data_IF_897857621331
#
_entry.id   IF_897857621331
#
_cell.length_a   1.000
_cell.length_b   1.000
_cell.length_c   1.000
_cell.angle_alpha   90.00
_cell.angle_beta   90.00
_cell.angle_gamma   90.00
#
_symmetry.space_group_name_H-M   'P 1'
#
loop_
_entity.id
_entity.type
_entity.pdbx_description
1 polymer ?
#
# COMPACT_ATOMS: atom_id res chain seq x y z
N UNK A 1 -15.07 67.63 -17.78
CA UNK A 1 -15.83 66.19 -17.91
C UNK A 1 -14.22 65.21 -18.54
N UNK A 2 -15.02 64.23 -17.29
CA UNK A 2 -13.61 63.13 -17.19
C UNK A 2 -14.46 61.82 -18.14
N UNK A 3 -13.73 61.43 -19.05
CA UNK A 3 -14.24 60.71 -20.33
C UNK A 3 -13.78 59.42 -19.85
N UNK A 4 -14.37 58.65 -20.62
CA UNK A 4 -14.50 57.25 -20.34
C UNK A 4 -12.78 56.45 -20.69
N UNK A 5 -12.74 57.26 -21.42
CA UNK A 5 -10.94 56.81 -22.08
C UNK A 5 -9.73 57.35 -21.18
N UNK A 6 -10.22 58.47 -20.15
CA UNK A 6 -8.96 58.69 -19.24
C UNK A 6 -9.50 57.96 -17.71
N UNK A 7 -10.45 57.41 -17.39
CA UNK A 7 -10.61 56.15 -16.32
C UNK A 7 -10.27 55.02 -16.67
N UNK A 8 -10.40 54.87 -18.11
CA UNK A 8 -9.53 53.32 -18.42
C UNK A 8 -7.98 53.39 -18.39
N UNK A 9 -7.47 54.23 -18.73
CA UNK A 9 -5.82 54.83 -18.47
C UNK A 9 -5.61 54.29 -16.96
N UNK A 10 -6.26 55.17 -16.73
CA UNK A 10 -6.17 55.09 -14.74
C UNK A 10 -5.69 53.79 -13.95
N UNK A 11 -7.25 53.00 -14.62
CA UNK A 11 -7.83 51.74 -13.89
C UNK A 11 -6.68 50.70 -14.60
N UNK A 12 -6.07 50.97 -15.99
CA UNK A 12 -5.23 50.27 -16.88
C UNK A 12 -3.88 49.41 -15.69
N UNK A 13 -3.58 49.75 -15.01
CA UNK A 13 -2.27 49.03 -13.92
C UNK A 13 -2.81 47.93 -12.90
N UNK A 14 -4.29 48.33 -12.26
CA UNK A 14 -4.62 47.82 -11.44
C UNK A 14 -5.35 46.81 -12.31
N UNK A 15 -6.35 46.93 -13.04
CA UNK A 15 -6.74 46.00 -13.78
C UNK A 15 -6.16 44.82 -14.77
N UNK A 16 -4.55 45.23 -15.08
CA UNK A 16 -3.37 44.43 -15.30
C UNK A 16 -2.89 43.26 -14.33
N UNK A 17 -3.13 44.17 -12.89
CA UNK A 17 -2.58 43.70 -11.84
C UNK A 17 -3.53 42.26 -11.05
N UNK A 18 -4.74 42.43 -11.18
CA UNK A 18 -5.90 42.05 -10.92
C UNK A 18 -6.13 40.94 -11.78
N UNK A 19 -5.61 40.54 -13.71
CA UNK A 19 -6.21 40.08 -13.95
C UNK A 19 -4.87 38.75 -14.14
N UNK A 20 -3.87 39.25 -13.95
CA UNK A 20 -2.21 38.66 -13.76
C UNK A 20 -2.40 37.92 -12.03
N UNK A 21 -3.03 38.39 -11.24
CA UNK A 21 -3.08 37.79 -10.08
C UNK A 21 -3.21 35.88 -10.05
N UNK A 22 -4.05 35.77 -10.83
CA UNK A 22 -4.03 34.03 -10.94
C UNK A 22 -4.19 33.31 -12.44
N UNK A 23 -3.07 32.57 -12.66
CA UNK A 23 -3.26 32.34 -13.96
C UNK A 23 -2.75 30.51 -14.29
N UNK A 24 -3.62 29.88 -15.07
CA UNK A 24 -2.85 28.94 -15.29
C UNK A 24 -1.76 28.89 -15.95
N UNK A 25 -1.19 27.26 -15.57
CA UNK A 25 0.35 27.35 -16.18
C UNK A 25 0.61 26.08 -16.65
N UNK A 26 1.48 25.80 -17.15
CA UNK A 26 2.19 24.25 -17.83
C UNK A 26 3.53 24.08 -16.88
N UNK A 27 3.57 22.68 -16.22
CA UNK A 27 4.91 22.75 -16.02
C UNK A 27 5.75 22.01 -16.65
N UNK A 28 6.77 22.96 -17.05
CA UNK A 28 7.80 22.24 -17.90
C UNK A 28 8.84 21.70 -17.62
N UNK A 29 9.22 21.93 -15.96
CA UNK A 29 10.68 21.48 -15.44
C UNK A 29 9.91 21.44 -13.87
N UNK A 30 10.77 20.35 -13.17
CA UNK A 30 10.51 20.33 -11.44
C UNK A 30 12.28 20.53 -10.86
N UNK A 31 12.22 21.73 -9.73
CA UNK A 31 13.47 21.45 -9.24
C UNK A 31 13.30 21.08 -7.42
N UNK A 32 14.13 19.77 -7.30
CA UNK A 32 13.29 19.04 -5.96
C UNK A 32 14.23 18.79 -4.71
N UNK A 33 15.67 19.20 -5.58
CA UNK A 33 16.93 19.41 -4.08
C UNK A 33 16.97 20.19 -2.98
N UNK A 34 15.91 21.10 -3.26
CA UNK A 34 15.52 22.67 -2.71
C UNK A 34 14.97 22.29 -1.37
N UNK A 35 14.59 22.90 -0.45
CA UNK A 35 13.61 22.69 0.93
C UNK A 35 12.73 23.10 0.35
N UNK A 36 11.82 23.48 -0.72
CA UNK A 36 10.90 23.29 -1.08
C UNK A 36 11.41 22.96 -2.62
N UNK A 37 9.94 22.33 -3.19
CA UNK A 37 10.19 22.09 -4.76
C UNK A 37 9.46 23.04 -5.55
N UNK A 38 10.33 23.22 -6.59
CA UNK A 38 10.29 24.76 -7.35
C UNK A 38 9.84 24.61 -8.50
N UNK A 39 9.06 24.94 -9.25
CA UNK A 39 8.99 24.16 -10.89
C UNK A 39 9.47 25.44 -12.23
N UNK A 40 9.54 25.00 -12.86
CA UNK A 40 9.60 25.72 -14.34
C UNK A 40 8.13 25.59 -14.91
N UNK A 41 7.61 26.86 -15.23
CA UNK A 41 6.36 26.63 -15.69
C UNK A 41 6.24 27.73 -17.17
N UNK A 42 5.61 27.05 -18.06
CA UNK A 42 4.58 28.30 -18.78
C UNK A 42 3.61 28.79 -19.15
N UNK A 43 3.29 30.22 -19.06
CA UNK A 43 2.19 31.02 -18.68
C UNK A 43 2.00 31.16 -20.18
N UNK A 44 0.32 31.64 -20.06
CA UNK A 44 -0.37 32.59 -21.60
C UNK A 44 0.78 33.41 -21.68
N UNK A 45 0.62 32.96 -23.47
CA UNK A 45 1.56 34.67 -24.34
C UNK A 45 3.14 33.93 -24.47
N UNK A 46 3.25 32.45 -24.01
CA UNK A 46 4.87 32.02 -24.32
C UNK A 46 6.07 32.46 -23.23
N UNK A 47 4.99 33.06 -22.31
CA UNK A 47 5.89 33.51 -21.12
C UNK A 47 6.34 32.35 -20.18
N UNK A 48 7.59 31.87 -20.01
CA UNK A 48 8.37 31.41 -19.09
C UNK A 48 8.82 31.92 -17.97
N UNK A 49 8.48 31.19 -16.59
CA UNK A 49 8.82 31.38 -15.40
C UNK A 49 9.25 30.38 -14.88
N UNK A 50 10.21 30.43 -14.17
CA UNK A 50 11.10 29.37 -13.35
C UNK A 50 11.17 30.16 -11.95
N UNK A 51 12.02 28.80 -10.88
CA UNK A 51 11.97 29.70 -9.86
C UNK A 51 10.88 29.68 -8.88
N UNK A 52 9.70 29.14 -9.11
CA UNK A 52 8.12 29.19 -8.88
C UNK A 52 8.17 28.15 -7.78
N UNK A 53 8.11 29.03 -6.05
CA UNK A 53 8.00 28.25 -4.95
C UNK A 53 6.54 27.30 -5.28
N UNK A 54 6.31 26.10 -5.21
CA UNK A 54 5.19 24.99 -4.80
C UNK A 54 4.77 24.79 -3.13
N UNK A 55 3.74 25.17 -2.64
CA UNK A 55 3.25 24.61 -1.78
C UNK A 55 2.27 23.86 -1.76
N UNK A 56 2.83 22.57 -0.85
CA UNK A 56 1.73 21.47 -0.68
C UNK A 56 1.58 21.44 0.24
N UNK A 57 0.23 20.70 1.27
CA UNK A 57 -0.35 20.88 1.86
C UNK A 57 1.10 19.68 3.07
N UNK A 58 0.71 20.11 4.16
CA UNK A 58 1.53 19.27 4.81
C UNK A 58 0.93 17.94 5.37
N UNK A 59 2.26 17.34 5.58
CA UNK A 59 1.73 15.22 5.39
C UNK A 59 1.56 15.02 3.78
N UNK A 60 1.51 15.91 3.03
CA UNK A 60 1.52 15.21 1.10
C UNK A 60 2.51 15.68 0.75
N UNK A 61 3.16 14.92 0.32
CA UNK A 61 4.67 15.28 -0.48
C UNK A 61 4.44 14.95 -2.32
N UNK A 62 4.34 15.08 -3.24
CA UNK A 62 4.36 14.49 -4.40
C UNK A 62 5.58 15.35 -5.54
N UNK A 63 5.42 14.02 -6.21
CA UNK A 63 6.56 14.61 -7.91
C UNK A 63 5.98 14.42 -9.20
N UNK A 64 4.86 15.95 -9.00
CA UNK A 64 4.38 15.81 -10.65
C UNK A 64 4.89 15.81 -11.78
N UNK A 65 4.75 15.03 -13.03
CA UNK A 65 5.30 14.89 -13.92
C UNK A 65 5.25 16.03 -14.93
N UNK A 66 6.87 16.65 -15.82
CA UNK A 66 6.05 17.54 -16.67
C UNK A 66 5.09 17.06 -17.50
N UNK A 67 4.37 18.66 -18.19
CA UNK A 67 3.27 18.51 -18.63
C UNK A 67 2.16 18.21 -17.46
N UNK A 68 2.25 18.52 -16.19
CA UNK A 68 0.76 18.98 -15.11
C UNK A 68 0.40 20.50 -15.46
N UNK A 69 -0.27 20.50 -14.65
CA UNK A 69 -1.50 21.90 -14.90
C UNK A 69 -1.39 22.54 -13.78
N UNK A 70 -0.27 23.73 -13.18
CA UNK A 70 -0.70 24.68 -12.66
C UNK A 70 -1.49 25.59 -12.08
N UNK A 71 -1.78 26.05 -11.31
CA UNK A 71 -2.32 27.14 -11.07
C UNK A 71 -1.28 28.49 -10.03
N UNK A 72 -0.87 29.21 -10.67
CA UNK A 72 -0.33 30.33 -10.00
C UNK A 72 -0.35 30.99 -9.61
N UNK A 73 -0.24 32.06 -8.83
CA UNK A 73 -0.45 33.36 -7.82
C UNK A 73 0.46 34.17 -7.38
N UNK A 74 0.20 35.58 -8.41
CA UNK A 74 0.95 36.64 -7.79
C UNK A 74 1.22 37.20 -6.81
N UNK A 75 1.95 36.60 -5.65
CA UNK A 75 1.56 37.48 -4.35
C UNK A 75 1.93 39.32 -4.35
N UNK A 76 1.15 40.03 -3.98
CA UNK A 76 0.92 41.19 -3.85
C UNK A 76 0.81 41.84 -5.12
N UNK A 77 0.23 41.05 -6.32
CA UNK A 77 -0.25 41.57 -7.58
C UNK A 77 1.59 41.65 -8.49
N UNK A 78 2.69 41.06 -7.96
CA UNK A 78 3.69 41.56 -8.23
C UNK A 78 3.97 39.62 -9.44
N UNK A 79 4.30 39.53 -10.73
CA UNK A 79 4.76 38.56 -11.45
C UNK A 79 6.05 38.16 -11.13
N UNK A 80 6.96 39.07 -10.39
CA UNK A 80 8.32 38.31 -9.75
C UNK A 80 8.30 37.66 -8.90
N UNK A 81 6.91 37.88 -7.84
CA UNK A 81 6.45 36.63 -6.86
C UNK A 81 5.49 36.01 -6.95
N UNK A 82 5.85 34.73 -7.85
CA UNK A 82 4.73 33.92 -8.04
C UNK A 82 4.52 32.84 -7.55
N UNK A 83 3.96 31.87 -7.00
CA UNK A 83 3.85 30.99 -6.08
C UNK A 83 2.96 29.81 -7.03
N UNK A 84 3.04 28.69 -6.46
CA UNK A 84 2.20 27.63 -7.55
C UNK A 84 1.39 27.36 -5.90
N UNK A 85 0.38 27.41 -5.91
CA UNK A 85 -0.50 26.63 -4.88
C UNK A 85 -1.67 25.36 -5.37
N UNK A 86 -1.86 25.16 -6.41
CA UNK A 86 -2.38 23.57 -6.60
C UNK A 86 -1.76 23.42 -8.42
N UNK A 87 -1.02 21.96 -8.23
CA UNK A 87 -0.37 21.84 -9.40
C UNK A 87 -1.08 19.77 -9.38
N UNK A 88 -1.63 19.06 -11.01
CA UNK A 88 -2.69 18.12 -11.40
C UNK A 88 -2.16 17.78 -12.55
N UNK A 89 -2.05 16.71 -12.89
CA UNK A 89 -2.05 15.91 -13.79
C UNK A 89 -3.15 15.33 -14.42
N UNK A 90 -4.04 15.84 -14.96
CA UNK A 90 -5.63 15.40 -15.41
C UNK A 90 -5.30 13.87 -15.89
N UNK A 91 -4.47 13.96 -16.45
CA UNK A 91 -4.37 12.42 -17.35
C UNK A 91 -4.65 11.08 -16.86
N UNK A 92 -3.68 11.20 -15.67
CA UNK A 92 -3.47 10.15 -14.49
C UNK A 92 -4.32 10.53 -13.01
N UNK A 93 -5.29 11.33 -13.05
CA UNK A 93 -6.51 11.24 -12.33
C UNK A 93 -7.39 10.47 -12.21
N UNK A 94 -7.42 8.78 -11.32
CA UNK A 94 -8.49 8.19 -11.30
C UNK A 94 -9.43 9.08 -11.34
N UNK A 95 -10.61 7.77 -11.99
CA UNK A 95 -12.22 8.28 -11.79
C UNK A 95 -12.88 6.98 -11.00
N UNK A 96 -14.37 7.55 -9.96
CA UNK A 96 -14.76 6.70 -9.03
C UNK A 96 -16.04 7.17 -9.36
N UNK A 97 -16.48 6.78 -8.02
CA UNK A 97 -18.01 7.31 -7.51
C UNK A 97 -18.19 8.20 -7.04
N UNK A 98 -19.51 8.77 -6.84
CA UNK A 98 -19.21 10.48 -6.00
C UNK A 98 -18.89 9.78 -4.23
N UNK A 99 -18.01 10.68 -4.38
CA UNK A 99 -17.48 10.58 -2.58
C UNK A 99 -16.48 9.92 -2.53
N UNK A 100 -15.97 9.36 -3.49
CA UNK A 100 -14.77 8.80 -3.39
C UNK A 100 -13.59 9.72 -3.13
N UNK A 101 -12.37 8.83 -2.54
CA UNK A 101 -11.28 10.28 -2.03
C UNK A 101 -10.07 8.83 -2.65
N UNK A 102 -9.26 9.55 -3.30
CA UNK A 102 -7.74 8.28 -4.13
C UNK A 102 -6.78 9.42 -3.62
N UNK A 103 -5.52 8.43 -3.36
CA UNK A 103 -4.81 9.03 -3.10
C UNK A 103 -4.01 7.84 -4.30
N UNK A 104 -2.93 8.12 -5.19
CA UNK A 104 -2.60 7.68 -6.67
C UNK A 104 -1.13 8.14 -7.15
N UNK A 105 -0.95 7.10 -7.53
CA UNK A 105 0.58 7.45 -8.76
C UNK A 105 -0.09 7.63 -9.82
N UNK A 106 0.92 8.31 -10.79
CA UNK A 106 1.03 8.18 -12.40
C UNK A 106 0.94 6.77 -12.72
N UNK A 107 1.46 5.62 -12.44
CA UNK A 107 1.40 4.29 -12.82
C UNK A 107 0.10 3.46 -12.24
N UNK A 108 -0.54 4.17 -11.95
CA UNK A 108 -1.98 3.67 -11.66
C UNK A 108 -2.25 3.00 -10.47
N UNK A 109 -1.49 2.53 -9.44
CA UNK A 109 -1.08 1.69 -8.24
C UNK A 109 -1.65 3.15 -7.39
N UNK A 110 -2.88 3.05 -6.43
CA UNK A 110 -3.43 3.63 -5.38
C UNK A 110 -3.62 3.00 -3.68
N UNK A 111 -4.42 3.64 -3.28
CA UNK A 111 -5.41 3.90 -2.41
C UNK A 111 -6.50 4.44 -2.53
N UNK A 112 -8.14 3.65 -2.78
CA UNK A 112 -9.21 4.38 -2.39
C UNK A 112 -10.03 4.35 -1.49
N UNK A 113 -10.62 5.56 -1.11
CA UNK A 113 -11.33 5.28 0.05
C UNK A 113 -12.93 5.63 -0.32
N UNK A 114 -13.88 4.44 0.15
CA UNK A 114 -15.23 4.13 -0.43
C UNK A 114 -16.41 4.42 -0.12
N UNK A 115 -17.42 3.89 -0.44
CA UNK A 115 -18.56 4.08 0.25
C UNK A 115 -18.85 3.14 1.50
N UNK A 116 -19.30 2.67 2.27
CA UNK A 116 -19.81 1.68 3.19
C UNK A 116 -18.47 1.32 4.14
N UNK A 117 -17.52 2.16 4.51
CA UNK A 117 -16.88 2.14 4.83
C UNK A 117 -15.59 1.13 4.39
N UNK A 118 -15.12 1.04 3.14
CA UNK A 118 -14.61 -0.01 2.50
C UNK A 118 -12.91 1.08 1.85
N UNK A 119 -11.82 0.32 1.93
CA UNK A 119 -10.66 1.10 1.87
C UNK A 119 -10.08 -0.36 0.62
N UNK A 120 -9.72 0.27 -0.28
CA UNK A 120 -9.18 -0.43 -1.76
C UNK A 120 -7.30 0.05 -1.59
N UNK A 121 -6.90 -0.64 -1.96
CA UNK A 121 -5.66 -1.00 -1.88
C UNK A 121 -5.09 -1.55 -3.06
N UNK A 122 -4.41 -0.58 -3.92
CA UNK A 122 -4.25 -1.87 -5.60
C UNK A 122 -3.17 -1.43 -5.52
N UNK A 123 -1.60 -2.04 -5.91
CA UNK A 123 -0.37 -1.55 -6.20
C UNK A 123 -0.19 -3.10 -7.05
N UNK A 124 1.10 -3.40 -7.75
CA UNK A 124 1.86 -4.27 -7.70
C UNK A 124 2.42 -5.31 -7.13
N UNK A 125 3.24 -4.27 -5.81
CA UNK A 125 3.40 -5.05 -4.86
C UNK A 125 3.62 -3.58 -3.69
N UNK A 126 3.19 -4.84 -2.15
CA UNK A 126 2.65 -4.03 -0.97
C UNK A 126 3.92 -4.67 0.15
N UNK A 127 4.54 -3.99 0.51
CA UNK A 127 5.29 -4.10 1.72
C UNK A 127 5.50 -3.24 2.94
N UNK A 128 5.53 -3.81 4.02
CA UNK A 128 4.71 -3.79 5.22
C UNK A 128 6.53 -3.58 5.90
N UNK A 129 6.77 -2.45 6.18
CA UNK A 129 7.83 -2.35 7.24
C UNK A 129 7.55 -1.82 8.64
N UNK A 130 6.98 -2.64 9.54
CA UNK A 130 7.04 -2.37 10.85
C UNK A 130 7.97 -2.79 12.12
N UNK A 131 8.41 -1.82 12.99
CA UNK A 131 9.01 -2.24 14.16
C UNK A 131 8.64 -2.60 15.01
N UNK A 132 7.33 -2.49 15.55
CA UNK A 132 7.18 -2.53 16.98
C UNK A 132 5.52 -4.05 16.83
N UNK A 133 4.70 -3.62 15.87
CA UNK A 133 3.70 -4.87 16.18
C UNK A 133 2.77 -3.63 14.93
N UNK A 134 2.39 -5.60 14.33
CA UNK A 134 1.55 -5.38 13.08
C UNK A 134 -0.18 -6.14 13.63
N UNK A 135 -1.38 -5.63 13.86
CA UNK A 135 -2.19 -6.21 14.28
C UNK A 135 -3.47 -6.06 13.25
N UNK A 136 -3.82 -7.37 13.67
CA UNK A 136 -5.51 -7.19 12.23
C UNK A 136 -6.38 -7.72 13.01
N UNK A 137 -7.99 -6.76 13.85
CA UNK A 137 -8.94 -7.38 14.33
C UNK A 137 -9.98 -7.09 13.83
N UNK A 138 -10.23 -8.21 13.06
CA UNK A 138 -11.66 -8.76 12.38
C UNK A 138 -11.94 -9.88 12.53
N UNK A 139 -13.86 -10.18 12.16
CA UNK A 139 -14.26 -11.54 12.28
C UNK A 139 -13.70 -12.41 11.42
N UNK A 140 -13.45 -11.78 9.94
CA UNK A 140 -12.79 -12.96 9.19
C UNK A 140 -11.49 -11.99 8.54
N UNK A 141 -10.92 -13.11 8.32
CA UNK A 141 -9.57 -12.89 7.59
C UNK A 141 -9.16 -13.74 6.33
N UNK A 142 -9.53 -13.14 4.99
CA UNK A 142 -9.00 -14.87 3.45
C UNK A 142 -7.51 -13.87 3.13
N UNK A 143 -6.58 -14.90 2.88
CA UNK A 143 -5.31 -15.32 2.11
C UNK A 143 -6.08 -15.69 0.90
N UNK A 144 -5.63 -15.02 -0.16
CA UNK A 144 -5.79 -16.29 -1.48
C UNK A 144 -4.58 -15.94 -2.45
N UNK A 145 -3.42 -16.47 -1.80
CA UNK A 145 -2.44 -17.21 -2.66
C UNK A 145 -2.28 -18.01 -3.79
N UNK A 146 -2.19 -16.91 -4.77
CA UNK A 146 -2.03 -18.50 -5.86
C UNK A 146 -0.41 -19.08 -6.26
N UNK A 147 0.25 -19.27 -5.51
CA UNK A 147 1.71 -19.60 -5.50
C UNK A 147 2.01 -20.49 -4.24
N UNK A 148 2.65 -19.60 -3.04
CA UNK A 148 2.86 -19.93 -1.47
C UNK A 148 2.14 -19.11 -0.86
N UNK A 149 2.16 -19.19 0.62
CA UNK A 149 2.01 -18.84 1.67
C UNK A 149 2.86 -19.22 2.70
N UNK A 150 3.36 -18.11 2.63
CA UNK A 150 4.87 -18.62 3.88
C UNK A 150 5.05 -17.83 5.06
N UNK A 151 5.25 -18.39 6.26
CA UNK A 151 5.45 -17.81 7.82
C UNK A 151 6.69 -18.06 8.30
N UNK A 152 7.44 -16.67 8.39
CA UNK A 152 8.72 -16.78 9.00
C UNK A 152 8.72 -16.34 10.20
N UNK A 153 8.21 -17.22 11.55
CA UNK A 153 8.36 -16.01 12.93
C UNK A 153 8.92 -17.18 14.11
N UNK A 154 9.64 -17.05 14.86
CA UNK A 154 10.36 -17.65 15.87
C UNK A 154 9.17 -18.83 16.36
N UNK A 155 7.70 -18.59 16.67
CA UNK A 155 6.61 -18.78 17.07
C UNK A 155 5.20 -18.27 16.45
N UNK A 156 4.42 -19.83 16.25
CA UNK A 156 3.73 -19.56 15.56
C UNK A 156 2.27 -19.94 16.29
N UNK A 157 1.46 -19.48 16.77
CA UNK A 157 0.28 -20.17 17.68
C UNK A 157 -1.19 -19.71 16.71
N UNK A 158 -1.94 -21.27 17.09
CA UNK A 158 -3.33 -20.98 16.43
C UNK A 158 -4.00 -21.59 17.24
N UNK A 159 -4.73 -20.90 17.63
CA UNK A 159 -5.63 -20.70 18.91
C UNK A 159 -7.30 -21.35 18.38
N UNK A 160 -7.44 -22.37 17.87
CA UNK A 160 -8.09 -23.07 17.60
C UNK A 160 -7.88 -24.49 16.18
N UNK A 161 -9.23 -25.10 15.62
CA UNK A 161 -9.06 -25.89 14.82
C UNK A 161 -8.07 -25.49 13.13
N UNK A 162 -6.95 -26.11 13.31
CA UNK A 162 -6.13 -26.39 12.28
C UNK A 162 -6.49 -27.51 11.02
N UNK A 163 -7.25 -26.74 9.91
CA UNK A 163 -7.38 -27.49 8.66
C UNK A 163 -6.32 -27.54 7.77
N UNK A 164 -6.08 -28.48 7.33
CA UNK A 164 -4.98 -28.85 6.13
C UNK A 164 -5.28 -30.00 5.51
N UNK A 165 -5.70 -29.57 3.84
CA UNK A 165 -6.07 -30.18 2.77
C UNK A 165 -5.18 -31.53 2.50
N UNK A 166 -3.81 -30.71 2.40
CA UNK A 166 -2.64 -31.50 1.99
C UNK A 166 -1.68 -32.05 2.83
N UNK A 167 -0.49 -32.57 3.10
CA UNK A 167 0.28 -33.01 3.70
C UNK A 167 1.08 -31.97 5.08
N UNK A 168 1.27 -32.20 5.68
CA UNK A 168 1.87 -31.61 7.05
C UNK A 168 3.29 -32.51 7.13
N UNK A 169 4.49 -31.58 6.60
CA UNK A 169 5.62 -31.90 6.91
C UNK A 169 6.51 -31.44 7.95
N UNK A 170 7.25 -31.56 9.07
CA UNK A 170 8.11 -31.12 9.98
C UNK A 170 9.43 -31.58 10.18
N UNK A 171 10.57 -31.20 10.08
CA UNK A 171 12.01 -31.51 10.63
C UNK A 171 12.05 -32.56 11.94
N UNK A 172 11.39 -32.23 12.63
CA UNK A 172 11.70 -32.50 14.45
C UNK A 172 10.63 -33.43 13.97
N UNK A 173 10.18 -33.13 15.37
CA UNK A 173 8.43 -34.12 15.59
C UNK A 173 7.20 -33.25 15.78
N UNK A 174 6.01 -33.70 16.04
CA UNK A 174 4.26 -33.88 16.33
C UNK A 174 4.36 -34.17 17.96
N UNK A 175 4.43 -33.18 18.48
CA UNK A 175 3.78 -33.31 20.10
C UNK A 175 2.19 -33.06 20.15
N UNK A 176 1.45 -34.07 20.65
CA UNK A 176 -0.41 -33.99 20.58
C UNK A 176 -0.62 -34.29 21.70
N UNK A 177 -1.05 -33.65 22.72
CA UNK A 177 -1.54 -33.95 24.33
C UNK A 177 -3.05 -35.08 23.96
N UNK A 178 -3.81 -34.96 23.05
CA UNK A 178 -4.84 -36.01 23.43
C UNK A 178 -4.81 -36.73 22.00
N UNK A 179 -3.12 -37.41 21.51
CA UNK A 179 -2.70 -38.13 20.48
C UNK A 179 -3.40 -37.62 18.61
N UNK A 180 -2.80 -38.67 18.12
CA UNK A 180 -2.69 -38.47 16.58
C UNK A 180 -4.41 -39.85 16.06
N UNK A 181 -5.36 -39.28 15.25
CA UNK A 181 -6.24 -40.35 15.14
C UNK A 181 -5.75 -40.20 13.29
N UNK A 182 -5.67 -40.97 12.87
CA UNK A 182 -6.07 -41.17 11.15
C UNK A 182 -7.12 -42.19 11.01
N UNK A 183 -7.77 -41.92 9.87
CA UNK A 183 -8.03 -42.83 8.90
C UNK A 183 -7.95 -43.55 7.79
N UNK A 184 -6.25 -43.75 7.79
CA UNK A 184 -6.04 -45.04 6.93
C UNK A 184 -4.16 -45.42 8.22
N UNK A 185 -3.49 -45.70 6.95
CA UNK A 185 -2.20 -46.11 8.10
C UNK A 185 -1.37 -45.15 8.56
N UNK A 186 -0.95 -45.53 9.73
CA UNK A 186 0.01 -44.69 10.14
C UNK A 186 1.60 -45.53 9.67
N UNK A 187 2.55 -44.95 8.76
CA UNK A 187 3.67 -45.59 9.08
C UNK A 187 5.08 -44.38 9.56
N UNK A 188 5.93 -45.58 9.79
CA UNK A 188 7.11 -44.87 10.91
C UNK A 188 8.39 -45.99 10.61
N UNK A 189 9.39 -45.94 10.92
CA UNK A 189 10.44 -46.47 11.00
C UNK A 189 10.38 -47.47 12.26
N UNK A 190 9.63 -47.19 13.43
CA UNK A 190 9.08 -47.96 14.58
C UNK A 190 7.25 -47.63 14.92
N UNK A 191 7.10 -47.61 15.26
CA UNK A 191 5.80 -47.60 16.57
C UNK A 191 5.88 -47.96 17.48
N UNK A 192 6.01 -46.60 19.29
CA UNK A 192 6.05 -47.20 20.00
C UNK A 192 5.20 -46.68 20.90
N UNK A 193 4.22 -47.83 22.00
CA UNK A 193 3.59 -47.51 22.64
C UNK A 193 3.93 -47.52 24.55
N UNK A 194 3.99 -46.88 25.35
CA UNK A 194 4.40 -47.10 26.56
C UNK A 194 6.00 -47.44 26.99
N UNK A 195 6.49 -47.39 25.99
CA UNK A 195 8.34 -47.77 25.97
C UNK A 195 8.06 -49.59 25.26
N UNK A 196 7.29 -50.06 24.50
CA UNK A 196 6.63 -51.16 23.76
C UNK A 196 7.11 -51.25 22.44
N UNK A 197 8.49 -50.94 21.91
CA UNK A 197 8.40 -50.70 20.59
C UNK A 197 7.53 -51.97 19.64
N UNK A 198 6.47 -51.62 18.47
CA UNK A 198 6.27 -52.35 17.94
C UNK A 198 7.06 -53.07 16.98
N UNK A 199 8.42 -52.84 16.83
CA UNK A 199 9.12 -53.26 15.81
C UNK A 199 9.99 -54.38 16.73
N UNK A 200 9.84 -55.86 16.46
CA UNK A 200 10.07 -57.09 16.84
C UNK A 200 9.93 -57.77 18.34
N UNK A 201 8.56 -56.99 18.40
CA UNK A 201 7.62 -57.27 19.79
C UNK A 201 7.26 -59.21 19.65
N UNK A 202 7.58 -59.57 21.01
CA UNK A 202 7.14 -60.48 21.39
C UNK A 202 5.92 -60.86 22.16
N UNK A 203 4.87 -62.01 21.77
CA UNK A 203 3.37 -62.36 22.28
C UNK A 203 4.10 -63.03 23.44
N UNK A 204 3.24 -63.43 24.32
CA UNK A 204 3.62 -63.97 25.43
C UNK A 204 2.34 -65.34 25.29
N UNK A 205 2.78 -66.59 25.79
CA UNK A 205 1.38 -67.57 25.47
C UNK A 205 0.37 -67.66 26.99
N UNK A 206 -0.58 -68.80 27.53
CA UNK A 206 -0.94 -68.55 28.48
C UNK A 206 -0.01 -69.13 29.76
N UNK A 207 0.98 -69.46 29.30
CA UNK A 207 2.04 -69.54 30.53
C UNK A 207 3.38 -68.68 30.92
N UNK A 208 3.17 -67.55 29.94
CA UNK A 208 3.76 -66.34 30.51
C UNK A 208 5.04 -66.64 29.66
N UNK A 209 5.23 -67.74 28.84
CA UNK A 209 6.52 -67.81 27.92
C UNK A 209 6.12 -67.18 26.23
N UNK A 210 7.63 -66.54 25.78
CA UNK A 210 7.78 -65.64 24.77
C UNK A 210 6.85 -66.79 23.66
N UNK A 211 5.81 -66.57 22.77
CA UNK A 211 4.96 -66.98 21.66
C UNK A 211 6.41 -67.09 19.93
N UNK A 212 6.55 -67.97 19.57
CA UNK A 212 6.96 -68.64 18.26
C UNK A 212 6.10 -68.27 16.89
N UNK A 213 6.68 -68.02 15.68
CA UNK A 213 6.01 -67.66 14.70
C UNK A 213 5.04 -69.01 14.02
N UNK A 214 3.73 -69.07 13.17
CA UNK A 214 2.79 -70.26 13.53
C UNK A 214 3.76 -71.12 12.18
N UNK A 215 3.83 -72.08 12.64
CA UNK A 215 4.46 -72.91 11.80
C UNK A 215 3.21 -72.77 10.57
#
# INVERSE_FOLDING_TARGET
MVTETYINKLLAPIRRRITGMLTRAVVSGIVEDLQRQNLQVKMHADESADNIERFQNYGMSSYPPEGAEAIVAALGGALSGLVAIAVEDKKFRPKGESGDVFLYHLEGHKIRLTKDGKIILTAQDVIFEIENSFTISTTDVIFNASGSFTIISPETLIDGPLHVTGDISTDLGITAVNGITSNSVITGSDLSANNISYLGHIHKDAENRPTTAPE
#
